data_IF_529756723586
#
_entry.id   IF_529756723586
#
_cell.length_a   1.000
_cell.length_b   1.000
_cell.length_c   1.000
_cell.angle_alpha   90.00
_cell.angle_beta   90.00
_cell.angle_gamma   90.00
#
_symmetry.space_group_name_H-M   'P 1'
#
loop_
_entity.id
_entity.type
_entity.pdbx_description
1 polymer ?
#
# COMPACT_ATOMS: atom_id res chain seq x y z
N UNK A 1 -2.71 10.96 -14.07
CA UNK A 1 -2.89 12.30 -13.42
C UNK A 1 -1.97 12.93 -13.30
N UNK A 2 -1.20 14.17 -13.16
CA UNK A 2 0.17 14.78 -12.70
C UNK A 2 0.45 14.43 -10.98
N UNK A 3 1.47 14.11 -10.80
CA UNK A 3 1.98 14.04 -9.85
C UNK A 3 0.93 14.79 -8.48
N UNK A 4 1.35 16.06 -8.85
CA UNK A 4 1.13 17.24 -8.32
C UNK A 4 -0.04 17.37 -8.10
N UNK A 5 -0.94 17.03 -9.06
CA UNK A 5 -2.51 16.70 -8.61
C UNK A 5 -3.22 15.34 -7.63
N UNK A 6 -2.02 14.44 -7.80
CA UNK A 6 -2.23 12.83 -6.72
C UNK A 6 -1.80 14.08 -5.30
N UNK A 7 -0.87 14.37 -5.24
CA UNK A 7 -0.53 15.01 -3.90
C UNK A 7 -1.53 15.93 -3.38
N UNK A 8 -2.22 16.58 -4.15
CA UNK A 8 -3.27 17.61 -3.18
C UNK A 8 -4.23 17.19 -3.12
N UNK A 9 -4.42 15.45 -3.65
CA UNK A 9 -5.57 14.69 -3.51
C UNK A 9 -5.61 13.95 -2.59
N UNK A 10 -4.38 13.39 -2.23
CA UNK A 10 -3.58 13.08 -0.87
C UNK A 10 -3.82 13.71 0.44
N UNK A 11 -3.77 15.28 0.58
CA UNK A 11 -4.19 16.37 1.18
C UNK A 11 -5.35 16.42 2.03
N UNK A 12 -6.31 15.58 1.27
CA UNK A 12 -7.95 15.35 1.15
C UNK A 12 -7.81 14.34 2.42
N UNK A 13 -7.36 13.53 2.84
CA UNK A 13 -7.67 12.39 3.13
C UNK A 13 -7.13 12.36 4.65
N UNK A 14 -8.63 12.10 5.46
CA UNK A 14 -8.73 12.25 6.72
C UNK A 14 -8.30 11.58 7.66
N UNK A 15 -6.97 11.67 8.34
CA UNK A 15 -6.09 11.08 9.15
C UNK A 15 -6.92 10.63 10.84
N UNK A 16 -7.05 9.13 11.08
CA UNK A 16 -7.05 8.46 12.19
C UNK A 16 -6.49 9.23 13.41
N UNK A 17 -7.84 9.28 14.66
CA UNK A 17 -7.52 9.61 16.01
C UNK A 17 -6.98 8.50 16.48
N UNK A 18 -6.17 9.24 18.09
CA UNK A 18 -4.82 8.04 18.27
C UNK A 18 -5.52 6.85 18.59
N UNK A 19 -6.94 6.27 19.21
CA UNK A 19 -7.16 4.66 19.47
C UNK A 19 -6.79 4.13 18.12
N UNK A 20 -7.21 4.38 16.87
CA UNK A 20 -7.53 4.42 15.68
C UNK A 20 -6.17 3.49 15.06
N UNK A 21 -5.38 5.03 15.52
CA UNK A 21 -3.76 3.98 15.49
C UNK A 21 -3.11 3.00 16.25
N UNK A 22 -3.42 3.66 17.52
CA UNK A 22 -3.01 2.54 18.58
C UNK A 22 -3.30 1.17 17.87
N UNK A 23 -4.54 1.08 17.68
CA UNK A 23 -5.38 -0.78 17.28
C UNK A 23 -4.51 -0.92 15.38
N UNK A 24 -4.65 0.13 14.96
CA UNK A 24 -3.67 -0.32 13.88
C UNK A 24 -2.30 -0.85 14.03
N UNK A 25 -1.42 -0.01 15.38
CA UNK A 25 -0.11 -0.86 15.33
C UNK A 25 -0.44 -2.16 16.08
N UNK A 26 -1.09 -2.19 16.69
CA UNK A 26 -1.31 -3.61 17.65
C UNK A 26 -1.44 -4.71 16.96
N UNK A 27 -2.17 -4.46 15.69
CA UNK A 27 -2.55 -5.54 14.57
C UNK A 27 -2.09 -5.73 13.47
N UNK A 28 -0.88 -4.88 12.87
CA UNK A 28 -0.62 -4.59 11.39
C UNK A 28 0.21 -5.94 11.62
N UNK A 29 1.47 -6.58 12.23
CA UNK A 29 1.38 -7.68 12.11
C UNK A 29 1.16 -9.10 11.95
N UNK A 30 -0.57 -8.91 12.56
CA UNK A 30 -1.34 -10.02 12.21
C UNK A 30 -1.95 -10.26 10.63
N UNK A 31 -2.28 -8.58 10.91
CA UNK A 31 -2.58 -8.38 9.35
C UNK A 31 -1.92 -8.54 8.36
N UNK A 32 -0.41 -8.46 8.42
CA UNK A 32 0.19 -8.58 6.79
C UNK A 32 0.29 -10.39 7.27
N UNK A 33 0.87 -11.14 8.36
CA UNK A 33 0.16 -12.43 8.51
C UNK A 33 -1.07 -13.06 7.72
N UNK A 34 -1.88 -12.80 8.21
CA UNK A 34 -3.47 -12.96 6.90
C UNK A 34 -3.52 -12.57 5.69
N UNK A 35 -3.17 -11.17 5.35
CA UNK A 35 -2.53 -10.77 3.95
C UNK A 35 -2.38 -12.02 3.10
N UNK A 36 -0.62 -11.84 3.81
CA UNK A 36 0.04 -13.34 3.18
C UNK A 36 -0.65 -14.51 3.40
N UNK A 37 -1.43 -14.98 3.77
CA UNK A 37 -2.22 -16.25 3.77
C UNK A 37 -3.17 -16.08 2.92
N UNK A 38 -4.29 -15.41 3.18
CA UNK A 38 -4.96 -15.14 1.75
C UNK A 38 -4.55 -15.24 0.49
N UNK A 39 -3.56 -14.23 0.45
CA UNK A 39 -2.88 -13.99 -1.05
C UNK A 39 -1.99 -15.16 -1.40
N UNK A 40 -1.62 -15.89 -0.72
CA UNK A 40 -0.86 -17.19 -1.13
C UNK A 40 -1.74 -18.52 -1.27
N UNK A 41 -2.88 -18.39 -0.98
CA UNK A 41 -4.08 -19.16 -1.24
C UNK A 41 -4.53 -19.42 -2.45
N UNK A 42 -4.54 -18.30 -3.23
CA UNK A 42 -4.42 -17.79 -4.43
C UNK A 42 -4.88 -18.75 -5.31
N UNK A 43 -5.49 -19.32 -6.16
CA UNK A 43 -4.87 -19.73 -7.63
C UNK A 43 -4.00 -19.23 -8.62
N UNK A 44 -4.30 -17.68 -8.80
CA UNK A 44 -3.22 -16.82 -9.70
C UNK A 44 -2.59 -16.51 -8.93
N UNK A 45 -1.86 -16.30 -7.94
CA UNK A 45 -0.89 -15.74 -7.15
C UNK A 45 0.25 -15.52 -7.63
N UNK A 46 1.01 -16.73 -8.21
CA UNK A 46 2.55 -16.73 -8.98
C UNK A 46 1.88 -16.24 -10.47
N UNK A 47 0.91 -16.05 -11.14
CA UNK A 47 0.31 -14.89 -12.60
C UNK A 47 1.01 -13.63 -11.85
N UNK A 48 0.14 -13.18 -10.63
CA UNK A 48 -0.48 -11.88 -10.00
C UNK A 48 1.17 -11.51 -9.39
N UNK A 49 2.26 -12.24 -9.24
CA UNK A 49 3.39 -11.89 -8.70
C UNK A 49 4.37 -11.98 -9.60
N UNK A 50 4.14 -12.75 -10.66
CA UNK A 50 5.37 -12.63 -12.31
C UNK A 50 6.11 -13.69 -11.71
N UNK A 51 5.91 -15.10 -10.91
CA UNK A 51 6.60 -16.34 -10.71
C UNK A 51 6.63 -16.70 -9.12
N UNK A 52 6.56 -17.96 -9.03
CA UNK A 52 7.17 -18.40 -7.80
C UNK A 52 8.11 -17.25 -7.00
N UNK A 53 9.45 -17.73 -7.23
CA UNK A 53 10.57 -16.75 -7.15
C UNK A 53 10.13 -15.50 -6.16
N UNK A 54 9.01 -15.00 -6.67
CA UNK A 54 8.54 -13.55 -5.99
C UNK A 54 7.56 -13.41 -4.99
N UNK A 55 7.58 -14.88 -4.01
CA UNK A 55 6.72 -15.05 -3.13
C UNK A 55 7.27 -14.52 -1.64
N UNK A 56 8.65 -14.27 -1.51
CA UNK A 56 9.52 -14.29 -0.48
C UNK A 56 9.10 -12.32 -0.69
N UNK A 57 9.48 -11.97 -1.39
CA UNK A 57 8.93 -10.74 -1.96
C UNK A 57 7.87 -10.01 -1.67
N UNK A 58 6.67 -10.27 -1.93
CA UNK A 58 5.44 -10.10 -1.87
C UNK A 58 4.98 -10.24 -0.28
N UNK A 59 5.58 -10.77 0.41
CA UNK A 59 5.36 -10.77 1.64
C UNK A 59 6.43 -10.04 2.74
N UNK A 60 7.21 -9.85 1.90
CA UNK A 60 8.38 -8.37 2.42
C UNK A 60 6.86 -6.93 2.14
N UNK A 61 6.84 -6.93 1.22
CA UNK A 61 5.98 -6.05 0.51
C UNK A 61 4.96 -6.29 1.71
N UNK A 62 4.01 -6.77 1.86
CA UNK A 62 2.88 -6.62 2.95
C UNK A 62 3.48 -6.28 4.58
N UNK A 63 4.16 -7.15 4.25
CA UNK A 63 5.24 -6.06 5.69
C UNK A 63 5.91 -4.57 5.70
N UNK A 64 6.41 -4.50 5.07
CA UNK A 64 6.95 -2.78 5.00
C UNK A 64 5.85 -1.91 4.85
N UNK A 65 4.12 -2.44 3.95
CA UNK A 65 2.99 -2.25 4.07
C UNK A 65 2.63 -1.24 4.53
N UNK A 66 2.54 -2.40 6.12
CA UNK A 66 1.53 -1.49 7.16
C UNK A 66 2.49 -0.73 8.05
N UNK A 67 3.61 -0.92 7.98
CA UNK A 67 4.56 -0.12 9.14
C UNK A 67 4.97 1.04 8.37
N UNK A 68 4.60 1.31 6.99
CA UNK A 68 4.87 2.46 6.05
C UNK A 68 3.57 3.03 6.42
N UNK A 69 1.97 2.32 6.25
CA UNK A 69 0.94 3.45 6.52
C UNK A 69 1.12 3.68 7.92
N UNK A 70 1.14 2.99 8.97
CA UNK A 70 1.12 3.20 10.15
C UNK A 70 1.96 4.61 10.09
N UNK A 71 3.18 4.74 10.09
CA UNK A 71 4.11 6.01 9.86
C UNK A 71 3.59 6.87 9.29
N UNK A 72 2.91 6.51 7.84
CA UNK A 72 1.96 8.37 7.21
C UNK A 72 1.10 8.37 8.22
N UNK A 73 0.32 7.77 8.76
CA UNK A 73 -0.59 8.22 9.56
C UNK A 73 0.28 8.82 10.75
N UNK A 74 1.02 8.65 11.67
CA UNK A 74 1.77 8.99 12.45
C UNK A 74 2.14 10.75 12.09
N UNK A 75 3.01 10.66 10.87
CA UNK A 75 3.18 11.98 10.56
C UNK A 75 3.22 11.88 9.14
N UNK A 76 2.04 12.94 8.42
CA UNK A 76 1.28 12.80 7.36
C UNK A 76 2.22 13.88 6.27
N UNK A 77 2.94 13.04 5.41
CA UNK A 77 3.56 13.90 3.97
C UNK A 77 3.09 13.26 2.98
N UNK A 78 2.32 13.75 2.27
CA UNK A 78 1.54 13.45 1.34
C UNK A 78 2.55 13.44 -0.40
N UNK A 79 3.69 14.12 0.02
CA UNK A 79 4.53 14.32 -1.05
C UNK A 79 5.04 12.74 -0.65
N UNK A 80 5.72 11.99 0.52
CA UNK A 80 6.08 10.79 0.87
C UNK A 80 4.91 9.90 0.66
N UNK A 81 3.99 10.32 0.91
CA UNK A 81 2.96 9.05 0.27
C UNK A 81 2.99 8.85 -1.11
N UNK A 82 2.70 9.75 -2.37
CA UNK A 82 2.67 9.29 -3.09
C UNK A 82 3.75 8.81 -3.96
N UNK A 83 5.12 9.14 -3.45
CA UNK A 83 6.48 8.93 -3.99
C UNK A 83 6.80 7.50 -4.05
N UNK A 84 6.36 6.98 -2.73
CA UNK A 84 6.97 6.01 -1.75
C UNK A 84 5.97 4.77 -2.55
N UNK A 85 4.60 5.46 -2.84
CA UNK A 85 3.80 4.08 -3.68
C UNK A 85 4.07 3.89 -5.17
N UNK A 86 4.35 5.57 -5.83
CA UNK A 86 5.26 4.96 -7.20
C UNK A 86 5.97 4.10 -7.52
N UNK A 87 7.08 4.73 -6.58
CA UNK A 87 8.50 3.80 -6.06
C UNK A 87 8.05 2.20 -6.00
N UNK A 88 7.33 2.01 -5.32
CA UNK A 88 6.77 0.42 -5.30
C UNK A 88 6.22 0.25 -6.45
N UNK A 89 5.47 0.66 -7.12
CA UNK A 89 4.84 0.31 -8.58
C UNK A 89 5.54 0.07 -9.34
N UNK A 90 7.20 1.03 -9.92
CA UNK A 90 8.37 0.99 -10.61
C UNK A 90 8.89 -0.11 -10.00
N UNK A 91 9.23 -0.57 -8.67
CA UNK A 91 10.11 -1.39 -8.20
C UNK A 91 9.87 -2.98 -8.79
N UNK A 92 8.35 -3.02 -8.48
CA UNK A 92 7.41 -4.52 -8.36
C UNK A 92 7.59 -4.87 -10.07
N UNK A 93 6.82 -3.67 -10.72
CA UNK A 93 6.65 -4.31 -12.39
C UNK A 93 8.05 -4.58 -13.06
N UNK A 94 9.26 -4.01 -12.98
CA UNK A 94 10.24 -4.23 -13.38
C UNK A 94 11.34 -5.87 -12.95
N UNK A 95 10.05 -6.52 -12.16
CA UNK A 95 10.16 -7.88 -11.68
C UNK A 95 9.01 -8.72 -12.01
N UNK A 96 7.76 -8.10 -12.78
CA UNK A 96 6.84 -8.43 -13.39
C UNK A 96 5.57 -8.95 -12.40
N UNK A 97 5.59 -8.18 -11.45
CA UNK A 97 3.86 -8.15 -10.52
C UNK A 97 3.02 -7.27 -11.85
N UNK A 98 1.90 -8.50 -11.87
CA UNK A 98 0.94 -7.70 -12.93
C UNK A 98 0.15 -7.27 -11.99
N UNK A 99 -0.37 -6.23 -13.04
CA UNK A 99 -1.33 -4.85 -12.50
C UNK A 99 -2.45 -5.18 -11.56
N UNK A 100 -3.10 -6.47 -11.96
CA UNK A 100 -4.23 -6.56 -11.04
C UNK A 100 -3.56 -7.06 -9.48
N UNK A 101 -2.57 -7.41 -9.10
CA UNK A 101 -1.69 -7.77 -7.71
C UNK A 101 -2.17 -6.16 -7.18
N UNK A 102 -2.13 -5.31 -7.44
CA UNK A 102 -2.47 -4.03 -6.72
C UNK A 102 -3.37 -3.96 -5.76
N UNK A 103 -4.66 -4.07 -6.87
CA UNK A 103 -6.21 -3.93 -6.65
C UNK A 103 -6.43 -5.36 -5.47
N UNK A 104 -5.99 -6.53 -6.13
CA UNK A 104 -5.89 -7.76 -5.26
C UNK A 104 -5.19 -7.83 -3.80
N UNK A 105 -4.45 -7.05 -3.37
CA UNK A 105 -3.65 -7.06 -2.19
C UNK A 105 -4.37 -5.74 -1.47
N UNK A 106 -5.04 -4.52 -2.38
CA UNK A 106 -5.75 -3.38 -1.48
C UNK A 106 -7.10 -4.32 -0.90
N UNK A 107 -8.19 -4.84 -2.12
CA UNK A 107 -9.06 -5.90 -1.45
C UNK A 107 -8.63 -6.06 -0.19
N UNK A 108 -7.77 -7.16 -0.78
CA UNK A 108 -7.35 -7.90 1.21
C UNK A 108 -7.29 -7.24 1.98
N UNK A 109 -6.34 -6.32 2.05
CA UNK A 109 -6.41 -5.15 3.10
C UNK A 109 -7.64 -4.07 3.85
N UNK A 110 -8.43 -4.04 3.03
CA UNK A 110 -9.59 -3.98 3.39
C UNK A 110 -10.23 -4.25 4.09
N UNK A 111 -10.32 -5.61 3.28
CA UNK A 111 -11.34 -7.16 4.20
C UNK A 111 -10.74 -7.01 5.19
N UNK A 112 -9.48 -7.30 5.63
CA UNK A 112 -8.56 -7.91 6.32
C UNK A 112 -9.01 -7.20 7.98
N UNK A 113 -8.67 -6.03 7.56
CA UNK A 113 -9.10 -4.82 8.55
C UNK A 113 -10.49 -4.00 9.06
N UNK A 114 -11.37 -4.33 8.00
CA UNK A 114 -12.86 -4.95 8.32
C UNK A 114 -13.06 -5.79 9.38
N UNK A 115 -12.19 -6.84 9.10
CA UNK A 115 -12.30 -8.37 10.07
C UNK A 115 -12.02 -8.27 11.38
N UNK A 116 -10.67 -7.19 11.48
CA UNK A 116 -9.76 -7.39 12.64
C UNK A 116 -9.64 -6.59 13.83
N UNK A 117 -10.44 -5.11 13.47
CA UNK A 117 -10.36 -3.73 13.53
C UNK A 117 -11.93 -3.26 13.97
N UNK A 118 -12.01 -2.87 14.93
CA UNK A 118 -13.57 -2.27 15.86
C UNK A 118 -14.16 -1.25 14.28
N UNK A 119 -15.18 -1.03 14.76
CA UNK A 119 -15.80 -0.42 13.34
C UNK A 119 -15.82 0.93 13.42
N UNK A 120 -15.36 1.73 14.38
CA UNK A 120 -15.00 3.09 14.79
C UNK A 120 -13.56 3.08 14.09
N UNK A 121 -12.92 2.61 14.65
CA UNK A 121 -10.99 2.47 13.91
C UNK A 121 -11.19 2.34 12.31
N UNK A 122 -11.79 0.82 12.30
CA UNK A 122 -11.72 0.24 10.90
C UNK A 122 -12.44 2.08 10.08
N UNK A 123 -13.33 2.60 10.00
CA UNK A 123 -14.02 3.44 9.27
C UNK A 123 -12.61 4.82 9.26
N UNK A 124 -11.87 5.24 10.21
CA UNK A 124 -11.31 5.90 10.36
C UNK A 124 -9.60 5.78 9.29
N UNK A 125 -9.59 4.57 9.75
CA UNK A 125 -8.46 3.51 8.44
C UNK A 125 -8.48 3.25 7.18
N UNK A 126 -9.67 2.98 6.74
CA UNK A 126 -10.09 2.80 5.65
C UNK A 126 -10.14 3.56 4.58
N UNK A 127 -10.50 5.22 4.58
CA UNK A 127 -10.17 6.01 3.68
C UNK A 127 -8.59 6.24 2.94
N UNK A 128 -7.50 5.98 3.77
CA UNK A 128 -6.21 5.90 3.13
C UNK A 128 -6.11 4.57 2.19
N UNK A 129 -6.73 3.59 2.47
CA UNK A 129 -6.80 2.57 1.37
C UNK A 129 -7.47 2.22 0.34
N UNK A 130 -8.66 2.99 0.38
CA UNK A 130 -9.78 3.15 -0.45
C UNK A 130 -8.79 4.69 -1.68
N UNK A 131 -8.65 5.60 -0.62
CA UNK A 131 -7.67 6.44 -1.84
C UNK A 131 -6.45 6.00 -2.79
N UNK A 132 -5.90 4.98 -1.79
CA UNK A 132 -4.80 4.02 -2.53
C UNK A 132 -5.67 3.45 -4.00
N UNK A 133 -6.84 2.61 -3.41
CA UNK A 133 -7.07 1.73 -4.85
C UNK A 133 -7.60 2.73 -5.88
N UNK A 134 -8.53 3.74 -5.42
CA UNK A 134 -8.78 4.81 -6.41
C UNK A 134 -7.98 5.10 -7.53
N UNK A 135 -6.58 5.32 -6.96
CA UNK A 135 -5.73 6.22 -7.37
C UNK A 135 -4.86 5.18 -8.40
N UNK A 136 -4.91 3.64 -8.01
CA UNK A 136 -4.22 2.85 -8.71
C UNK A 136 -3.74 2.80 -10.53
N UNK A 137 -4.68 3.37 -11.22
CA UNK A 137 -3.91 3.85 -12.72
C UNK A 137 -3.47 4.84 -12.69
N UNK A 138 -3.32 6.02 -11.83
CA UNK A 138 -2.75 7.22 -11.43
C UNK A 138 -1.24 6.54 -11.15
N UNK A 139 -1.41 5.71 -10.18
CA UNK A 139 -0.19 5.12 -9.69
C UNK A 139 0.98 4.11 -11.08
N UNK A 140 -0.17 3.59 -12.06
CA UNK A 140 0.51 2.90 -13.10
C UNK A 140 1.00 3.77 -14.00
N UNK A 141 0.65 4.76 -14.69
CA UNK A 141 0.92 6.04 -14.90
C UNK A 141 2.21 6.83 -14.88
N UNK A 142 2.31 7.01 -13.52
CA UNK A 142 3.29 7.51 -13.12
C UNK A 142 4.63 7.02 -12.86
N UNK A 143 4.40 5.53 -12.40
CA UNK A 143 5.87 4.42 -12.38
C UNK A 143 6.14 4.42 -13.88
N UNK A 144 5.50 4.25 -14.98
CA UNK A 144 6.25 4.21 -16.32
C UNK A 144 6.99 5.60 -17.26
N UNK A 145 6.15 6.40 -16.15
CA UNK A 145 7.17 8.05 -16.22
C UNK A 145 8.47 8.15 -15.78
N UNK A 146 9.08 7.52 -16.70
CA UNK A 146 11.14 8.11 -15.74
C UNK A 146 11.23 9.25 -15.54
N UNK A 147 10.49 10.65 -15.53
CA UNK A 147 10.11 11.60 -14.77
C UNK A 147 10.76 11.79 -13.68
N UNK A 148 10.07 10.75 -12.82
CA UNK A 148 9.81 11.14 -10.90
C UNK A 148 11.61 10.15 -10.46
N UNK A 149 12.37 11.26 -10.83
CA UNK A 149 13.74 10.56 -9.81
C UNK A 149 13.38 10.81 -8.81
N UNK A 150 13.83 10.72 -7.67
CA UNK A 150 13.72 11.03 -6.39
C UNK A 150 14.76 11.75 -5.63
N UNK A 151 15.09 12.98 -5.20
CA UNK A 151 15.64 13.57 -4.22
C UNK A 151 15.73 12.95 -2.95
N UNK A 152 16.13 11.51 -2.74
CA UNK A 152 16.73 11.69 -0.97
C UNK A 152 17.94 10.48 -1.26
N UNK A 153 18.82 10.80 -1.30
CA UNK A 153 20.50 10.62 -1.28
C UNK A 153 19.80 9.35 0.77
N UNK A 154 20.30 8.06 0.55
CA UNK A 154 20.76 7.32 1.53
C UNK A 154 22.24 7.11 1.23
N UNK A 155 23.01 7.64 2.17
CA UNK A 155 24.68 7.30 1.72
C UNK A 155 24.47 5.96 2.46
N UNK A 156 25.38 4.96 1.87
CA UNK A 156 25.59 4.01 2.39
C UNK A 156 27.26 3.83 3.66
#
# INVERSE_FOLDING_TARGET
MEREKLIISAQKIKLPGADALEQYRNNRDKASHKLNTRMESRPDIYELIGGENNISMMRDNHANHTRFIYSIMVEFDPSTLVDTIVWVFRAYRSRKFHPNYWAAQLNGWIEILSEMLPAESYSQIVPIYEWMQIHIPDFTELSDDNSVMCQTGIVH
#
